data_IF_304938331037
#
_entry.id   IF_304938331037
#
_cell.length_a   1.000
_cell.length_b   1.000
_cell.length_c   1.000
_cell.angle_alpha   90.00
_cell.angle_beta   90.00
_cell.angle_gamma   90.00
#
_symmetry.space_group_name_H-M   'P 1'
#
loop_
_entity.id
_entity.type
_entity.pdbx_description
1 polymer ?
#
# COMPACT_ATOMS: atom_id res chain seq x y z
N UNK A 1 11.21 2.76 -14.58
CA UNK A 1 11.18 2.47 -12.81
C UNK A 1 12.04 1.10 -12.42
N UNK A 2 12.49 1.34 -11.36
CA UNK A 2 13.29 -0.36 -11.19
C UNK A 2 11.95 -1.11 -10.13
N UNK A 3 12.00 -2.30 -10.18
CA UNK A 3 11.25 -3.20 -9.72
C UNK A 3 11.81 -3.79 -8.89
N UNK A 4 11.66 -4.19 -7.50
CA UNK A 4 11.96 -5.28 -6.85
C UNK A 4 10.88 -6.25 -6.19
N UNK A 5 10.99 -6.97 -6.54
CA UNK A 5 9.99 -8.37 -5.69
C UNK A 5 10.11 -8.54 -4.20
N UNK A 6 8.92 -8.44 -3.46
CA UNK A 6 8.72 -8.80 -1.91
C UNK A 6 8.45 -9.58 -1.85
N UNK A 7 8.38 -9.96 -0.05
CA UNK A 7 7.72 -11.42 0.24
C UNK A 7 6.53 -11.94 -0.17
N UNK A 8 5.40 -10.50 -0.58
CA UNK A 8 4.66 -11.56 -1.04
C UNK A 8 4.20 -11.25 -2.58
N UNK A 9 3.76 -12.63 -2.79
CA UNK A 9 3.64 -12.84 -4.57
C UNK A 9 3.39 -11.80 -5.28
N UNK A 10 3.45 -11.10 -6.39
CA UNK A 10 3.06 -10.22 -7.11
C UNK A 10 2.93 -8.99 -6.46
N UNK A 11 3.60 -8.56 -5.56
CA UNK A 11 3.51 -7.43 -4.94
C UNK A 11 5.03 -6.87 -5.07
N UNK A 12 5.63 -5.55 -5.24
CA UNK A 12 6.59 -4.86 -5.66
C UNK A 12 7.07 -3.53 -4.64
N UNK A 13 7.96 -3.52 -4.48
CA UNK A 13 8.61 -2.77 -4.18
C UNK A 13 9.04 -1.36 -5.29
N UNK A 14 8.84 -0.11 -5.47
CA UNK A 14 8.73 0.78 -7.17
C UNK A 14 9.79 1.47 -6.57
N UNK A 15 10.70 1.58 -6.84
CA UNK A 15 12.01 3.24 -6.75
C UNK A 15 12.44 3.31 -7.83
N UNK A 16 11.94 5.13 -8.49
CA UNK A 16 12.64 5.81 -9.39
C UNK A 16 13.92 6.01 -10.10
N UNK A 17 14.27 5.84 -11.10
CA UNK A 17 15.18 6.25 -11.76
C UNK A 17 15.13 7.39 -12.06
N UNK A 18 15.98 8.01 -11.62
CA UNK A 18 15.97 9.60 -11.28
C UNK A 18 16.88 10.47 -12.44
N UNK A 19 17.13 11.31 -13.18
CA UNK A 19 17.68 11.99 -13.68
C UNK A 19 17.75 13.39 -13.43
N UNK A 20 18.96 13.62 -12.49
CA UNK A 20 19.46 14.65 -11.85
C UNK A 20 20.53 15.49 -12.56
N UNK A 21 20.18 17.33 -12.50
CA UNK A 21 20.58 17.95 -12.69
C UNK A 21 20.88 19.57 -11.58
N UNK A 22 21.02 20.36 -12.32
CA UNK A 22 20.82 21.26 -11.24
C UNK A 22 20.06 22.06 -10.41
N UNK A 23 19.09 21.77 -11.33
CA UNK A 23 17.64 21.94 -10.63
C UNK A 23 16.84 20.62 -9.70
N UNK A 24 17.46 19.73 -9.32
CA UNK A 24 17.16 18.53 -8.88
C UNK A 24 17.23 17.54 -9.54
N UNK A 25 16.14 16.92 -9.46
CA UNK A 25 15.61 15.46 -10.31
C UNK A 25 14.40 15.35 -10.76
N UNK A 26 14.30 15.08 -12.46
CA UNK A 26 13.45 14.30 -12.99
C UNK A 26 12.87 13.05 -12.62
N UNK A 27 11.38 12.71 -12.65
CA UNK A 27 12.02 11.19 -12.68
C UNK A 27 10.25 10.62 -13.27
N UNK A 28 10.19 9.60 -13.89
CA UNK A 28 8.78 9.15 -14.47
C UNK A 28 8.28 8.24 -12.83
N UNK A 29 6.99 8.93 -11.98
CA UNK A 29 7.10 7.96 -11.34
C UNK A 29 5.69 7.06 -11.11
N UNK A 30 4.80 7.31 -12.12
CA UNK A 30 4.35 5.97 -13.06
C UNK A 30 4.49 5.87 -14.74
N UNK A 31 4.31 4.85 -15.31
CA UNK A 31 3.84 4.94 -16.73
C UNK A 31 3.34 3.46 -16.85
N UNK A 32 1.81 3.57 -17.63
CA UNK A 32 1.74 2.15 -18.15
C UNK A 32 2.29 1.17 -18.94
N UNK A 33 2.98 1.54 -19.90
CA UNK A 33 4.12 0.44 -20.02
C UNK A 33 4.82 -0.28 -19.46
N UNK A 34 5.66 0.29 -18.37
CA UNK A 34 6.28 -0.63 -17.88
C UNK A 34 5.95 -1.22 -16.72
N UNK A 35 4.26 -0.91 -16.71
CA UNK A 35 3.74 -1.86 -15.72
C UNK A 35 3.12 -2.77 -16.60
N UNK A 36 2.84 -2.76 -17.72
CA UNK A 36 1.89 -3.63 -18.72
C UNK A 36 3.03 -4.49 -19.32
N UNK A 37 4.30 -4.22 -19.44
CA UNK A 37 5.67 -5.27 -19.93
C UNK A 37 6.07 -6.26 -19.08
N UNK A 38 5.11 -6.17 -17.56
CA UNK A 38 5.39 -6.96 -16.24
C UNK A 38 4.13 -7.87 -16.10
N UNK A 39 3.15 -7.31 -16.76
CA UNK A 39 1.90 -7.80 -16.37
C UNK A 39 0.71 -7.54 -15.73
N UNK A 40 1.53 -5.82 -14.95
CA UNK A 40 0.84 -5.51 -13.68
C UNK A 40 -0.06 -5.09 -14.45
N UNK A 41 -1.25 -4.24 -13.20
CA UNK A 41 -2.04 -3.24 -13.72
C UNK A 41 -1.64 -2.01 -13.97
N UNK A 42 -2.25 -1.59 -15.52
CA UNK A 42 -1.70 -0.03 -15.81
C UNK A 42 -2.85 0.90 -16.15
N UNK A 43 -4.15 -0.06 -15.86
CA UNK A 43 -5.21 1.11 -16.41
C UNK A 43 -5.61 1.42 -14.67
N UNK A 44 -5.41 2.83 -14.58
CA UNK A 44 -6.31 3.54 -13.37
C UNK A 44 -7.65 3.94 -13.10
N UNK A 45 -8.87 3.82 -11.97
CA UNK A 45 -9.80 4.24 -12.23
C UNK A 45 -9.69 5.83 -11.56
N UNK A 46 -8.92 5.74 -10.77
CA UNK A 46 -8.55 7.63 -10.03
C UNK A 46 -7.08 7.16 -9.00
N UNK A 47 -6.89 8.60 -8.55
CA UNK A 47 -6.45 8.52 -7.91
C UNK A 47 -6.77 9.69 -6.34
N UNK A 48 -6.85 8.98 -5.45
CA UNK A 48 -6.90 9.05 -4.29
C UNK A 48 -5.86 9.51 -3.58
N UNK A 49 -6.01 10.83 -2.47
CA UNK A 49 -5.15 11.48 -1.44
C UNK A 49 -5.35 11.25 0.18
N UNK A 50 -4.65 10.95 0.86
CA UNK A 50 -4.89 11.46 2.52
C UNK A 50 -3.71 12.00 2.96
N UNK A 51 -3.93 12.84 3.79
CA UNK A 51 -3.05 13.69 4.94
C UNK A 51 -3.57 13.12 6.13
N UNK A 52 -2.52 12.73 7.44
CA UNK A 52 -2.57 12.40 8.25
C UNK A 52 -1.44 13.06 9.11
N UNK A 53 -2.26 13.73 10.42
CA UNK A 53 -1.74 14.97 10.83
C UNK A 53 -0.41 14.95 11.70
N UNK A 54 -0.62 13.30 12.64
CA UNK A 54 0.03 12.69 13.24
C UNK A 54 0.59 12.19 13.13
N UNK A 55 2.44 11.53 13.45
CA UNK A 55 2.41 10.11 13.75
C UNK A 55 1.84 8.86 14.75
N UNK A 56 1.92 7.62 14.07
CA UNK A 56 2.02 6.74 14.74
C UNK A 56 0.00 6.97 14.17
N UNK A 57 -0.23 7.70 13.33
CA UNK A 57 -1.60 7.37 12.57
C UNK A 57 -1.83 5.57 11.94
N UNK A 58 -2.59 5.02 12.06
CA UNK A 58 -2.97 3.86 11.60
C UNK A 58 -4.40 3.69 10.55
N UNK A 59 -4.20 3.40 9.14
CA UNK A 59 -5.14 3.43 8.61
C UNK A 59 -4.96 1.40 7.37
N UNK A 60 -6.25 1.14 8.02
CA UNK A 60 -5.91 -0.44 7.20
C UNK A 60 -6.43 -1.77 8.41
N UNK A 61 -6.31 -2.73 8.14
CA UNK A 61 -5.96 -3.46 6.75
C UNK A 61 -7.01 -3.32 5.76
N UNK A 62 -6.85 -2.70 4.69
CA UNK A 62 -8.15 -2.95 3.13
C UNK A 62 -7.92 -3.20 2.38
N UNK A 63 -9.11 -3.81 1.72
CA UNK A 63 -9.09 -4.40 0.49
C UNK A 63 -10.82 -4.28 -0.18
N UNK A 64 -10.74 -4.77 -1.41
CA UNK A 64 -12.28 -5.34 -1.83
C UNK A 64 -12.05 -6.30 -2.84
N UNK A 65 -13.15 -7.38 -2.59
CA UNK A 65 -13.77 -7.96 -2.95
C UNK A 65 -13.73 -8.15 -4.41
N UNK A 66 -13.97 -9.25 -5.38
CA UNK A 66 -14.67 -9.66 -6.88
C UNK A 66 -16.07 -9.52 -6.40
N UNK A 67 -16.44 -8.46 -7.34
CA UNK A 67 -15.95 -8.34 -8.87
C UNK A 67 -15.00 -6.91 -9.01
N UNK A 68 -15.09 -6.13 -7.83
CA UNK A 68 -14.19 -4.73 -7.31
C UNK A 68 -13.59 -4.73 -6.73
N UNK A 69 -12.33 -6.13 -7.03
CA UNK A 69 -11.10 -6.03 -6.17
C UNK A 69 -10.11 -4.89 -7.34
N UNK A 70 -9.08 -4.29 -6.23
CA UNK A 70 -8.39 -3.69 -6.20
C UNK A 70 -7.25 -3.90 -6.76
N UNK A 71 -5.81 -3.12 -7.27
CA UNK A 71 -4.51 -3.43 -7.08
C UNK A 71 -4.62 -1.21 -6.58
N UNK A 72 -3.65 -1.31 -5.94
CA UNK A 72 -3.06 -0.42 -4.96
C UNK A 72 -1.69 0.17 -5.03
N UNK A 73 -1.56 1.43 -5.80
CA UNK A 73 0.01 1.54 -5.89
C UNK A 73 0.13 2.92 -5.45
N UNK A 74 0.95 2.65 -4.05
CA UNK A 74 0.91 3.61 -2.32
C UNK A 74 2.13 4.31 -2.88
N UNK A 75 2.31 5.74 -2.43
CA UNK A 75 3.02 6.50 -2.46
C UNK A 75 3.13 7.27 -1.31
N UNK A 76 4.16 7.61 -0.51
CA UNK A 76 4.12 9.12 0.57
C UNK A 76 4.97 10.23 -0.24
N UNK A 77 3.93 11.17 -0.52
CA UNK A 77 4.64 12.49 -0.89
C UNK A 77 5.07 14.04 -0.31
N UNK A 78 4.67 13.91 1.18
CA UNK A 78 5.31 14.14 2.61
C UNK A 78 4.85 13.32 3.68
N UNK A 79 6.17 13.49 4.50
CA UNK A 79 6.32 12.91 5.91
C UNK A 79 6.76 11.01 5.87
N UNK A 80 6.58 10.33 6.08
CA UNK A 80 7.37 8.96 5.56
C UNK A 80 5.88 8.17 6.77
N UNK A 81 5.81 7.10 5.85
CA UNK A 81 4.92 5.67 6.59
C UNK A 81 6.00 4.60 6.65
N UNK A 82 5.13 3.39 7.57
CA UNK A 82 5.25 2.33 6.98
C UNK A 82 4.07 1.60 6.43
N UNK A 83 4.28 1.32 5.15
CA UNK A 83 3.38 0.86 4.29
C UNK A 83 3.64 -0.89 4.07
N UNK A 84 1.92 -1.18 4.28
CA UNK A 84 1.79 -2.70 4.71
C UNK A 84 1.38 -3.07 3.79
N UNK A 85 1.43 -4.80 3.46
CA UNK A 85 0.70 -5.59 1.96
C UNK A 85 0.42 -7.14 3.03
N UNK A 86 -0.74 -7.48 3.02
CA UNK A 86 -1.03 -8.65 3.59
C UNK A 86 -1.83 -9.51 2.50
N UNK A 87 -1.04 -10.87 2.27
CA UNK A 87 -1.66 -11.83 1.38
C UNK A 87 -3.36 -12.85 1.57
N UNK A 88 -3.98 -12.19 1.25
CA UNK A 88 -5.63 -12.84 1.55
C UNK A 88 -5.38 -13.76 0.10
N UNK A 89 -4.78 -14.40 -0.69
CA UNK A 89 -5.36 -15.65 -1.51
C UNK A 89 -4.64 -16.38 -1.60
N UNK A 90 -5.68 -17.37 -1.42
CA UNK A 90 -5.77 -18.78 -0.42
C UNK A 90 -4.63 -19.61 -1.48
N UNK A 91 -5.17 -19.80 -2.53
CA UNK A 91 -4.14 -19.99 -3.72
C UNK A 91 -2.90 -19.59 -3.60
N UNK A 92 -2.47 -18.35 -2.81
CA UNK A 92 -1.01 -17.51 -3.28
C UNK A 92 -0.03 -18.72 -2.58
N UNK A 93 1.25 -18.92 -3.17
CA UNK A 93 2.36 -19.53 -2.63
C UNK A 93 2.84 -18.57 -1.05
N UNK A 94 2.76 -17.12 -1.07
CA UNK A 94 2.41 -16.73 0.02
C UNK A 94 1.24 -15.84 1.02
N UNK A 95 0.48 -16.84 0.66
CA UNK A 95 -0.99 -16.81 1.64
C UNK A 95 -0.64 -16.61 3.45
N UNK A 96 -1.03 -15.54 3.90
CA UNK A 96 -1.24 -15.15 5.02
C UNK A 96 0.08 -14.69 5.36
N UNK A 97 1.37 -14.52 4.21
CA UNK A 97 2.42 -13.64 4.63
C UNK A 97 1.87 -12.25 4.31
N UNK A 98 2.92 -11.32 4.52
CA UNK A 98 2.89 -9.87 4.48
C UNK A 98 4.41 -9.15 4.18
N UNK A 99 4.36 -7.89 3.33
CA UNK A 99 5.61 -7.53 3.31
C UNK A 99 5.01 -5.79 3.88
N UNK A 100 6.65 -5.06 3.83
CA UNK A 100 6.19 -3.72 3.85
C UNK A 100 7.23 -2.90 3.17
N UNK A 101 7.32 -1.23 3.33
CA UNK A 101 8.23 -0.55 3.07
C UNK A 101 8.35 0.62 3.64
N UNK A 102 9.12 1.30 3.97
CA UNK A 102 8.90 2.92 4.16
C UNK A 102 8.72 3.12 3.31
N UNK A 103 7.82 4.26 3.06
CA UNK A 103 7.89 5.20 1.89
C UNK A 103 8.01 6.78 2.69
N UNK A 104 8.49 7.18 1.92
CA UNK A 104 8.89 8.94 2.53
C UNK A 104 8.95 9.80 1.41
N UNK A 105 8.87 10.92 1.56
CA UNK A 105 9.11 12.02 0.29
C UNK A 105 10.63 11.80 0.13
N UNK A 106 11.33 11.65 0.94
CA UNK A 106 13.09 11.16 0.75
C UNK A 106 13.22 10.26 -0.29
N UNK A 107 12.72 9.16 0.04
CA UNK A 107 13.44 8.31 -0.39
C UNK A 107 12.15 7.72 -2.44
N UNK A 108 11.05 8.64 -1.57
CA UNK A 108 10.18 8.64 -2.94
C UNK A 108 9.78 7.01 -3.54
N UNK A 109 9.89 6.23 -3.09
CA UNK A 109 9.72 4.84 -2.80
C UNK A 109 8.20 4.52 -2.97
N UNK A 110 7.44 3.95 -3.97
CA UNK A 110 6.13 3.42 -3.88
C UNK A 110 5.95 1.58 -3.56
N UNK A 111 5.08 1.09 -3.37
CA UNK A 111 4.14 -0.24 -2.99
C UNK A 111 3.41 -0.28 -3.96
N UNK A 112 3.58 -1.59 -4.37
CA UNK A 112 2.31 -2.20 -5.37
C UNK A 112 1.96 -3.01 -4.80
N UNK A 113 0.36 -3.05 -4.70
CA UNK A 113 -0.37 -3.82 -3.69
C UNK A 113 -1.28 -4.70 -4.55
N UNK A 114 -0.93 -6.05 -4.83
CA UNK A 114 -2.01 -6.36 -6.25
C UNK A 114 -3.38 -6.81 -5.66
N UNK A 115 -3.98 -7.25 -6.44
CA UNK A 115 -5.76 -7.41 -6.24
C UNK A 115 -5.24 -9.20 -5.13
N UNK A 116 -6.72 -8.76 -4.00
CA UNK A 116 -6.52 -10.03 -3.26
C UNK A 116 -5.87 -9.83 -1.95
N UNK A 117 -4.72 -8.92 -1.95
CA UNK A 117 -3.87 -8.06 -0.75
C UNK A 117 -5.16 -7.25 -0.06
N UNK A 118 -4.67 -7.47 1.23
CA UNK A 118 -5.04 -5.87 2.12
C UNK A 118 -3.69 -5.25 2.67
N UNK A 119 -4.03 -4.13 2.46
CA UNK A 119 -3.23 -2.47 2.31
C UNK A 119 -3.44 -2.04 3.58
N UNK A 120 -2.22 -1.82 4.37
CA UNK A 120 -2.68 -0.49 5.40
C UNK A 120 -1.56 -0.28 6.06
N UNK A 121 -1.17 0.84 6.72
CA UNK A 121 0.17 2.23 7.20
C UNK A 121 -0.19 2.29 8.30
N UNK A 122 1.28 3.00 8.98
CA UNK A 122 1.00 3.45 9.96
C UNK A 122 2.28 4.89 9.61
N UNK A 123 2.04 6.11 9.77
CA UNK A 123 2.74 7.29 9.79
C UNK A 123 3.68 6.93 10.98
N UNK A 124 4.87 7.65 10.36
CA UNK A 124 6.19 7.85 11.01
C UNK A 124 6.66 9.16 11.24
N UNK A 125 5.67 10.19 10.41
CA UNK A 125 6.52 11.13 10.99
C UNK A 125 4.77 11.82 10.63
N UNK A 126 4.58 13.58 11.92
CA UNK A 126 3.38 13.96 11.18
C UNK A 126 3.58 14.97 9.68
N UNK A 127 2.35 15.35 9.39
CA UNK A 127 1.82 15.63 8.67
C UNK A 127 1.88 14.44 7.56
N UNK A 128 2.06 13.82 7.58
CA UNK A 128 2.30 12.77 5.80
C UNK A 128 1.05 12.53 5.03
N UNK A 129 1.65 12.57 4.00
CA UNK A 129 0.70 12.58 2.69
C UNK A 129 1.14 11.60 1.60
N UNK A 130 -0.03 10.75 1.20
CA UNK A 130 -0.31 9.84 0.42
C UNK A 130 -1.21 9.69 -0.68
N UNK A 131 -0.44 9.63 -1.80
CA UNK A 131 -1.23 9.13 -3.56
C UNK A 131 -1.42 7.44 -3.77
N UNK A 132 -2.14 7.20 -4.06
CA UNK A 132 -2.79 5.89 -4.46
C UNK A 132 -3.69 6.71 -5.68
N UNK A 133 -2.51 5.54 -6.51
CA UNK A 133 -3.40 4.91 -7.76
C UNK A 133 -3.81 3.89 -7.56
N UNK A 134 -4.87 3.85 -7.91
CA UNK A 134 -6.04 2.76 -7.99
C UNK A 134 -6.62 1.72 -8.98
N UNK A 135 -7.00 0.81 -9.64
CA UNK A 135 -7.07 0.09 -10.47
C UNK A 135 -9.23 0.16 -10.64
N UNK A 136 -10.07 -0.18 -9.73
CA UNK A 136 -11.22 0.09 -9.47
C UNK A 136 -12.08 1.13 -8.88
N UNK A 137 -13.27 1.33 -8.90
CA UNK A 137 -14.02 2.84 -8.44
C UNK A 137 -14.14 1.92 -6.60
N UNK A 138 -14.46 2.71 -6.08
CA UNK A 138 -14.54 2.49 -4.92
C UNK A 138 -16.27 2.06 -4.85
N UNK A 139 -16.12 0.76 -3.91
CA UNK A 139 -17.23 0.28 -3.67
C UNK A 139 -17.76 -0.40 -2.16
N UNK A 140 -18.56 0.23 -1.76
CA UNK A 140 -18.90 -0.02 -0.10
C UNK A 140 -19.19 -1.32 0.20
N UNK A 141 -20.04 -2.01 -0.70
CA UNK A 141 -20.67 -3.48 -0.80
C UNK A 141 -19.51 -4.63 -1.07
N UNK A 142 -18.60 -4.05 -1.55
CA UNK A 142 -17.48 -4.98 -1.74
C UNK A 142 -15.93 -4.55 -0.96
N UNK A 143 -16.25 -3.46 0.18
CA UNK A 143 -15.19 -3.28 0.43
C UNK A 143 -15.26 -3.96 2.07
N UNK A 144 -13.60 -4.48 2.08
CA UNK A 144 -13.47 -5.72 3.53
C UNK A 144 -12.23 -4.75 4.33
N UNK A 145 -12.43 -5.30 5.53
CA UNK A 145 -10.90 -5.22 5.99
C UNK A 145 -10.66 -6.61 6.85
N UNK A 146 -9.39 -6.40 7.59
CA UNK A 146 -8.63 -7.29 8.62
C UNK A 146 -8.17 -6.61 9.30
N UNK A 147 -8.07 -6.89 10.79
CA UNK A 147 -7.23 -6.62 11.65
C UNK A 147 -5.84 -6.25 11.71
N UNK A 148 -5.20 -5.15 12.34
CA UNK A 148 -4.23 -4.56 11.62
C UNK A 148 -2.86 -5.13 12.75
N UNK A 149 -3.68 -5.91 13.75
CA UNK A 149 -2.45 -6.36 14.37
C UNK A 149 -3.27 -7.88 15.06
N UNK A 150 -3.60 -8.29 13.67
CA UNK A 150 -3.84 -10.19 13.60
C UNK A 150 -2.94 -11.05 14.12
N UNK A 151 -3.03 -12.02 14.94
CA UNK A 151 -1.46 -12.86 15.32
C UNK A 151 -1.90 -14.16 13.69
N UNK A 152 -2.88 -13.78 12.99
CA UNK A 152 -2.68 -15.32 12.02
C UNK A 152 -1.71 -14.70 10.98
N UNK A 153 -1.11 -12.99 11.04
CA UNK A 153 -1.00 -12.45 10.18
C UNK A 153 1.15 -12.13 10.77
N UNK A 154 0.93 -11.94 12.11
CA UNK A 154 1.42 -11.24 12.89
C UNK A 154 3.19 -10.02 12.29
N UNK A 155 2.01 -8.94 11.77
CA UNK A 155 2.51 -7.92 11.00
C UNK A 155 3.50 -7.38 12.30
N UNK A 156 5.06 -6.99 11.63
CA UNK A 156 5.91 -6.13 12.81
C UNK A 156 5.65 -4.83 12.58
N UNK A 157 4.90 -4.29 13.27
CA UNK A 157 4.85 -2.69 13.02
C UNK A 157 6.03 -2.06 14.31
N UNK A 158 6.48 -0.77 13.18
CA UNK A 158 8.00 -0.27 13.92
C UNK A 158 7.66 0.82 14.96
N UNK A 159 6.63 1.04 15.37
CA UNK A 159 5.81 2.41 16.32
C UNK A 159 4.62 1.52 16.48
N UNK A 160 4.15 2.63 17.80
CA UNK A 160 2.89 2.02 18.51
C UNK A 160 1.57 2.89 17.86
N UNK A 161 1.02 2.05 17.91
CA UNK A 161 -0.48 2.93 16.91
C UNK A 161 -1.30 3.92 18.32
N UNK A 162 -1.51 5.02 17.80
CA UNK A 162 -1.63 6.49 18.39
C UNK A 162 -2.98 6.72 18.18
N UNK A 163 -3.58 6.93 16.92
CA UNK A 163 -4.63 6.92 16.43
C UNK A 163 -4.94 5.91 15.16
N UNK A 164 -6.05 5.50 15.30
CA UNK A 164 -6.79 4.72 14.76
C UNK A 164 -8.74 4.80 14.81
N UNK A 165 -9.19 4.48 13.41
CA UNK A 165 -10.35 4.53 13.64
C UNK A 165 -11.73 3.72 14.29
N UNK A 166 -12.81 3.90 14.69
CA UNK A 166 -13.63 3.11 15.17
C UNK A 166 -13.58 1.46 14.21
N UNK A 167 -13.52 1.99 12.84
CA UNK A 167 -14.05 0.91 11.93
C UNK A 167 -12.81 -0.07 12.12
N UNK A 168 -11.36 0.33 11.38
CA UNK A 168 -10.32 -0.59 11.95
C UNK A 168 -9.82 -0.68 13.09
N UNK A 169 -10.05 -0.41 14.25
CA UNK A 169 -9.97 -1.16 15.40
C UNK A 169 -10.92 -2.26 15.65
N UNK A 170 -12.45 -1.98 15.24
CA UNK A 170 -13.26 -3.04 15.44
C UNK A 170 -13.13 -4.34 14.29
N UNK A 171 -12.23 -4.36 13.66
CA UNK A 171 -12.32 -5.75 12.98
C UNK A 171 -11.30 -7.18 13.58
N UNK A 172 -12.73 -8.32 13.78
CA UNK A 172 -12.12 -9.25 14.28
C UNK A 172 -10.90 -10.12 13.63
N UNK A 173 -10.56 -11.29 14.18
CA UNK A 173 -9.16 -11.86 13.78
C UNK A 173 -10.05 -12.69 12.90
N UNK A 174 -8.68 -12.73 11.93
CA UNK A 174 -9.45 -13.65 10.84
C UNK A 174 -9.12 -15.19 10.60
N UNK A 175 -10.62 -15.11 10.09
CA UNK A 175 -11.02 -16.90 9.82
C UNK A 175 -10.78 -16.98 8.53
N UNK A 176 -10.06 -17.79 8.17
CA UNK A 176 -9.88 -18.37 6.74
C UNK A 176 -11.01 -18.64 5.52
#
# INVERSE_FOLDING_TARGET
MIFTETAVAGAYAIDLERFEDDRGFFARAWGALDFDARGLASRLAHISLSVNREAGTLRGMHYQTAPCSEVKIVRCTRGAIYDVAVDLRRESPTYLKWTAAELSARNQRMLYVPEGCAHGFLTLEDDSEMLYLITAEYSPSHARGVRWNDPAFGIQWPANVRIINERDRGYADYRP
#
